data_IF_357955679775
#
_entry.id   IF_357955679775
#
_cell.length_a   1.000
_cell.length_b   1.000
_cell.length_c   1.000
_cell.angle_alpha   90.00
_cell.angle_beta   90.00
_cell.angle_gamma   90.00
#
_symmetry.space_group_name_H-M   'P 1'
#
loop_
_entity.id
_entity.type
_entity.pdbx_description
1 polymer ?
#
# COMPACT_ATOMS: atom_id res chain seq x y z
N UNK A 1 -4.52 14.19 14.66
CA UNK A 1 -4.40 13.19 13.90
C UNK A 1 -3.26 13.41 13.43
N UNK A 2 -2.64 12.13 13.08
CA UNK A 2 -0.91 12.55 12.70
C UNK A 2 -1.00 13.22 11.28
N UNK A 3 -0.18 13.88 11.14
CA UNK A 3 0.27 14.08 9.92
C UNK A 3 1.11 13.40 8.87
N UNK A 4 0.26 12.37 8.70
CA UNK A 4 1.57 11.02 8.09
C UNK A 4 0.87 10.77 6.97
N UNK A 5 1.82 11.21 5.61
CA UNK A 5 1.42 11.04 4.54
C UNK A 5 1.95 9.73 4.05
N UNK A 6 2.00 9.66 2.27
CA UNK A 6 2.82 8.01 2.30
C UNK A 6 3.08 6.87 2.77
N UNK A 7 2.04 6.25 3.58
CA UNK A 7 2.44 5.29 4.52
C UNK A 7 1.16 4.23 4.13
N UNK A 8 1.66 2.85 4.61
CA UNK A 8 1.22 1.82 4.74
C UNK A 8 0.66 1.40 6.07
N UNK A 9 -0.19 1.47 7.02
CA UNK A 9 -0.36 0.66 8.50
C UNK A 9 -0.98 -0.81 8.42
N UNK A 10 -0.40 -1.70 8.65
CA UNK A 10 -1.44 -3.13 8.79
C UNK A 10 -2.10 -3.36 9.97
N UNK A 11 -3.34 -4.04 9.66
CA UNK A 11 -3.41 -4.05 11.10
C UNK A 11 -4.39 -5.16 10.90
N UNK A 12 -5.02 -6.07 12.32
CA UNK A 12 -5.15 -7.99 12.18
C UNK A 12 -5.85 -7.94 10.85
N UNK A 13 -7.13 -6.95 10.63
CA UNK A 13 -8.26 -7.10 9.54
C UNK A 13 -7.90 -6.60 8.20
N UNK A 14 -7.03 -5.79 7.55
CA UNK A 14 -6.60 -5.57 6.52
C UNK A 14 -5.13 -4.36 6.59
N UNK A 15 -5.69 -3.64 6.08
CA UNK A 15 -4.36 -2.06 6.46
C UNK A 15 -5.41 -0.54 6.01
N UNK A 16 -4.53 0.35 6.40
CA UNK A 16 -5.27 1.35 6.18
C UNK A 16 -3.82 2.63 5.64
N UNK A 17 -4.16 3.31 4.95
CA UNK A 17 -2.83 4.41 4.27
C UNK A 17 -3.25 5.52 4.16
N UNK A 18 -2.23 6.22 3.23
CA UNK A 18 -2.36 7.19 2.46
C UNK A 18 -1.26 7.35 1.70
N UNK A 19 -1.42 7.79 -0.04
CA UNK A 19 -0.68 7.94 -0.94
C UNK A 19 -0.65 9.25 -1.09
N UNK A 20 0.11 10.24 -1.55
CA UNK A 20 -0.13 11.60 -1.43
C UNK A 20 1.21 12.44 -2.60
N UNK A 21 1.10 13.27 -3.77
CA UNK A 21 1.97 13.82 -4.01
C UNK A 21 1.59 15.46 -4.61
N UNK A 22 1.99 15.96 -5.50
CA UNK A 22 1.31 17.80 -5.60
C UNK A 22 0.28 17.88 -6.69
N UNK A 23 -0.44 16.15 -7.20
CA UNK A 23 -1.53 16.20 -7.97
C UNK A 23 -2.94 15.60 -6.93
N UNK A 24 -2.23 15.00 -6.34
CA UNK A 24 -3.49 13.99 -5.83
C UNK A 24 -3.25 13.27 -4.34
N UNK A 25 -4.08 13.14 -3.02
CA UNK A 25 -3.92 12.70 -1.90
C UNK A 25 -4.58 11.77 -1.77
N UNK A 26 -4.76 10.51 -1.38
CA UNK A 26 -5.64 9.96 -1.59
C UNK A 26 -5.56 8.76 -0.48
N UNK A 27 -6.57 8.42 0.23
CA UNK A 27 -7.03 7.48 1.75
C UNK A 27 -6.84 6.22 0.45
N UNK A 28 -6.59 5.42 1.19
CA UNK A 28 -6.10 4.01 0.76
C UNK A 28 -7.16 2.95 2.60
N UNK A 29 -7.31 1.91 1.91
CA UNK A 29 -7.98 0.85 2.97
C UNK A 29 -7.33 -0.15 1.43
N UNK A 30 -7.52 -1.46 2.59
CA UNK A 30 -7.23 -2.86 1.97
C UNK A 30 -7.70 -4.09 2.77
N UNK A 31 -7.61 -4.96 2.27
CA UNK A 31 -8.14 -6.16 2.66
C UNK A 31 -7.16 -7.29 1.97
N UNK A 32 -6.91 -8.58 2.92
CA UNK A 32 -5.94 -9.45 2.51
C UNK A 32 -6.72 -10.58 1.57
N UNK A 33 -5.43 -10.30 0.94
CA UNK A 33 -6.28 -11.84 -0.22
C UNK A 33 -5.55 -13.21 0.31
N UNK A 34 -6.57 -14.14 0.52
CA UNK A 34 -5.64 -15.83 0.20
C UNK A 34 -5.61 -16.04 -1.32
N UNK A 35 -4.70 -16.47 -1.79
CA UNK A 35 -4.41 -16.88 -3.24
C UNK A 35 -3.65 -18.56 -3.19
N UNK A 36 -3.83 -19.73 -4.05
CA UNK A 36 -2.68 -20.06 -4.18
C UNK A 36 -1.77 -20.02 -5.02
N UNK A 37 -1.71 -18.76 -5.83
CA UNK A 37 -0.96 -18.20 -6.82
C UNK A 37 0.09 -17.82 -6.01
N UNK A 38 1.35 -17.48 -5.98
CA UNK A 38 2.69 -17.75 -5.56
C UNK A 38 3.17 -15.84 -5.74
N UNK A 39 2.22 -15.77 -7.07
CA UNK A 39 2.77 -14.14 -7.54
C UNK A 39 1.06 -13.40 -7.35
N UNK A 40 0.28 -13.95 -6.88
CA UNK A 40 -0.57 -12.91 -6.53
C UNK A 40 -0.29 -11.92 -5.55
N UNK A 41 -1.21 -10.76 -5.14
CA UNK A 41 -1.00 -10.04 -4.21
C UNK A 41 -1.95 -10.60 -3.17
N UNK A 42 -1.06 -10.29 -2.03
CA UNK A 42 -1.79 -10.70 -0.68
C UNK A 42 -2.50 -8.97 0.15
N UNK A 43 -2.82 -8.28 -0.39
CA UNK A 43 -3.98 -7.37 -0.24
C UNK A 43 -3.88 -6.82 -1.56
N UNK A 44 -5.76 -6.53 -1.23
CA UNK A 44 -6.21 -5.76 -2.25
C UNK A 44 -6.12 -4.50 -1.37
N UNK A 45 -5.79 -3.09 -2.77
CA UNK A 45 -6.08 -1.75 -2.34
C UNK A 45 -6.82 -1.25 -3.12
N UNK A 46 -7.94 -0.49 -1.34
CA UNK A 46 -9.53 0.05 -2.15
C UNK A 46 -8.87 1.51 -1.90
N UNK A 47 -9.70 2.15 -3.06
CA UNK A 47 -9.71 3.93 -2.76
C UNK A 47 -11.50 4.49 -3.33
N UNK A 48 -11.31 5.40 -2.78
CA UNK A 48 -12.85 5.74 -2.34
C UNK A 48 -13.22 6.69 -3.85
N UNK A 49 -14.00 6.70 -4.62
CA UNK A 49 -14.30 7.59 -5.71
C UNK A 49 -14.91 8.96 -5.46
N UNK A 50 -15.03 10.03 -5.95
CA UNK A 50 -15.34 11.63 -5.58
C UNK A 50 -16.88 11.08 -4.67
N UNK A 51 -18.17 10.27 -5.18
CA UNK A 51 -18.91 9.70 -4.85
C UNK A 51 -19.08 8.90 -3.90
N UNK A 52 -18.10 8.49 -2.99
CA UNK A 52 -17.82 7.68 -1.70
C UNK A 52 -17.86 6.30 -1.79
N UNK A 53 -18.27 5.50 -3.47
CA UNK A 53 -17.97 4.10 -3.60
C UNK A 53 -16.43 3.93 -3.44
N UNK A 54 -16.53 2.76 -2.53
CA UNK A 54 -14.72 1.61 -2.48
C UNK A 54 -14.68 1.17 -4.33
N UNK A 55 -13.59 1.41 -4.94
CA UNK A 55 -12.79 0.51 -5.94
C UNK A 55 -11.35 0.26 -5.79
N UNK A 56 -11.51 -1.29 -6.60
CA UNK A 56 -10.32 -2.00 -6.18
C UNK A 56 -9.02 -0.74 -7.63
N UNK A 57 -8.06 -0.48 -6.79
CA UNK A 57 -7.04 1.05 -7.28
C UNK A 57 -5.35 -0.45 -7.58
N UNK A 58 -5.50 -1.56 -6.73
CA UNK A 58 -3.88 -2.22 -7.16
C UNK A 58 -4.29 -3.04 -6.02
N UNK A 59 -2.91 -3.63 -5.53
CA UNK A 59 -2.74 -4.49 -4.27
C UNK A 59 -1.07 -4.73 -4.30
N UNK A 60 -0.57 -4.96 -3.10
CA UNK A 60 0.41 -5.24 -1.97
C UNK A 60 0.95 -6.40 -2.75
N UNK A 61 2.32 -6.78 -2.72
CA UNK A 61 3.12 -7.94 -2.82
C UNK A 61 3.65 -8.70 -1.99
N UNK A 62 4.25 -9.44 -1.38
CA UNK A 62 5.12 -9.85 -0.73
C UNK A 62 6.19 -10.90 -1.56
N UNK A 63 7.07 -9.98 -1.07
CA UNK A 63 8.40 -10.65 -2.21
C UNK A 63 9.80 -10.47 -1.38
N UNK A 64 10.77 -11.51 -1.41
CA UNK A 64 12.05 -11.65 -0.41
C UNK A 64 13.24 -11.11 -1.42
N UNK A 65 13.72 -10.64 -0.57
CA UNK A 65 15.11 -9.58 -1.23
C UNK A 65 16.31 -10.37 -1.27
N UNK A 66 17.58 -10.09 -1.51
CA UNK A 66 18.80 -10.96 -1.95
C UNK A 66 19.47 -11.82 -0.77
N UNK A 67 19.02 -10.85 0.52
CA UNK A 67 19.37 -11.86 1.95
C UNK A 67 18.20 -12.60 2.08
N UNK A 68 17.41 -13.05 1.62
CA UNK A 68 16.38 -14.01 1.63
C UNK A 68 15.15 -13.35 3.12
N UNK A 69 15.59 -11.91 2.89
CA UNK A 69 14.28 -11.36 3.74
C UNK A 69 13.37 -11.05 2.87
N UNK A 70 12.13 -11.09 3.89
CA UNK A 70 10.58 -10.53 2.87
C UNK A 70 10.99 -8.86 3.05
N UNK A 71 9.70 -8.52 1.98
CA UNK A 71 9.68 -6.87 1.49
C UNK A 71 8.25 -7.02 1.09
N UNK A 72 7.66 -6.01 1.12
CA UNK A 72 6.47 -5.58 0.75
C UNK A 72 6.81 -4.78 -0.36
N UNK A 73 5.82 -4.97 -1.67
CA UNK A 73 5.63 -4.21 -2.98
C UNK A 73 4.18 -3.42 -3.00
N UNK A 74 4.07 -2.20 -3.22
CA UNK A 74 2.66 -1.88 -3.84
C UNK A 74 2.84 -1.65 -5.14
N UNK A 75 1.59 -1.66 -5.86
CA UNK A 75 1.22 -1.28 -7.24
C UNK A 75 -0.37 -0.38 -7.64
N UNK A 76 0.00 0.56 -7.69
CA UNK A 76 -1.95 1.21 -7.82
C UNK A 76 -1.78 2.26 -8.57
N UNK A 77 -3.29 2.52 -9.18
CA UNK A 77 -3.34 3.51 -10.12
C UNK A 77 -4.29 4.54 -9.32
N UNK A 78 -3.57 5.74 -9.65
CA UNK A 78 -4.14 6.74 -9.05
C UNK A 78 -5.42 7.60 -9.96
N UNK A 79 -5.44 7.17 -10.68
CA UNK A 79 -6.08 8.22 -11.97
C UNK A 79 -5.27 8.96 -12.48
N UNK A 80 -3.81 9.45 -12.19
CA UNK A 80 -3.11 10.12 -12.39
C UNK A 80 -1.62 9.82 -13.39
N UNK A 81 -1.60 8.14 -13.16
CA UNK A 81 -0.54 7.21 -13.81
C UNK A 81 -0.45 6.21 -12.40
N UNK A 82 -0.01 5.03 -12.90
CA UNK A 82 0.69 4.03 -12.19
C UNK A 82 1.64 4.43 -10.71
N UNK A 83 1.40 3.98 -9.59
CA UNK A 83 2.30 4.45 -8.68
C UNK A 83 2.69 2.72 -8.52
N UNK A 84 4.45 2.60 -8.74
CA UNK A 84 4.49 1.57 -8.11
C UNK A 84 5.25 2.32 -6.46
N UNK A 85 5.51 0.94 -5.68
CA UNK A 85 6.50 1.92 -3.93
C UNK A 85 6.65 0.41 -4.12
N UNK A 86 7.98 0.47 -2.97
CA UNK A 86 8.54 -0.35 -2.10
C UNK A 86 8.20 0.34 -0.48
N UNK A 87 7.52 -0.85 0.45
CA UNK A 87 7.12 -0.46 1.75
C UNK A 87 8.25 -0.69 2.69
N UNK A 88 9.04 0.29 3.53
CA UNK A 88 9.98 0.59 3.80
C UNK A 88 9.80 0.53 5.36
N UNK A 89 10.14 0.08 6.75
CA UNK A 89 9.71 0.45 8.03
C UNK A 89 9.95 1.66 8.20
N UNK A 90 9.20 2.54 8.72
CA UNK A 90 9.43 3.71 9.58
C UNK A 90 10.48 3.91 10.63
N UNK A 91 11.49 4.59 10.37
CA UNK A 91 12.78 4.84 11.80
C UNK A 91 12.27 5.22 12.78
N UNK A 92 12.34 4.01 13.74
CA UNK A 92 11.62 4.42 15.35
C UNK A 92 10.32 4.08 15.58
N UNK A 93 9.50 3.43 14.53
CA UNK A 93 7.85 3.34 15.03
C UNK A 93 7.90 1.60 14.66
N UNK A 94 6.63 1.46 15.45
CA UNK A 94 5.85 -0.21 15.20
C UNK A 94 6.08 -0.77 13.81
N UNK A 95 6.20 -1.73 13.94
CA UNK A 95 6.66 -3.07 12.75
C UNK A 95 5.19 -2.77 11.81
N UNK A 96 4.43 -2.33 12.54
CA UNK A 96 2.68 -2.23 11.06
C UNK A 96 2.75 -0.96 10.69
N UNK A 97 3.52 0.32 10.52
CA UNK A 97 3.24 1.32 10.04
C UNK A 97 4.82 1.43 9.36
N UNK A 98 4.45 1.58 7.68
CA UNK A 98 5.02 1.54 6.85
C UNK A 98 4.78 2.43 5.73
N UNK A 99 6.78 3.02 5.53
CA UNK A 99 6.55 4.09 4.30
C UNK A 99 6.36 4.02 3.35
N UNK A 100 5.89 4.31 2.37
CA UNK A 100 5.72 4.21 1.08
C UNK A 100 6.58 4.84 0.11
N UNK A 101 7.52 4.42 -0.33
CA UNK A 101 9.02 5.01 -1.27
C UNK A 101 8.39 4.64 -2.87
N UNK A 102 8.14 5.45 -3.41
CA UNK A 102 7.60 5.45 -5.02
C UNK A 102 9.35 5.21 -5.30
N UNK A 103 9.00 4.03 -6.77
CA UNK A 103 10.35 4.07 -7.46
C UNK A 103 9.62 4.26 -9.63
N UNK A 104 10.66 4.69 -10.20
CA UNK A 104 9.98 4.67 -11.93
C UNK A 104 10.37 3.54 -12.06
#
# INVERSE_FOLDING_TARGET
MSDLVNFIRFTETGLSGNIASMAYDIDLTGEEISSTNPKAPVYRILAKTPRGRSVEIGGIWKKINQNGSDYYTLSVNTGYGRLNANLGRFPGQDDDLMAVIPWD
#
